data_IF_609479224213
#
_entry.id   IF_609479224213
#
_cell.length_a   1.000
_cell.length_b   1.000
_cell.length_c   1.000
_cell.angle_alpha   90.00
_cell.angle_beta   90.00
_cell.angle_gamma   90.00
#
_symmetry.space_group_name_H-M   'P 1'
#
loop_
_entity.id
_entity.type
_entity.pdbx_description
1 polymer ?
#
# COMPACT_ATOMS: atom_id res chain seq x y z
N UNK A 1 -19.56 6.54 10.92
CA UNK A 1 -19.23 7.03 9.94
C UNK A 1 -17.75 7.17 10.08
N UNK A 2 -17.08 6.87 9.12
CA UNK A 2 -15.64 6.74 9.08
C UNK A 2 -15.43 8.11 8.23
N UNK A 3 -14.45 8.98 8.82
CA UNK A 3 -14.03 10.26 8.40
C UNK A 3 -13.36 10.31 7.01
N UNK A 4 -12.62 8.66 7.15
CA UNK A 4 -11.67 8.25 6.32
C UNK A 4 -11.83 7.70 5.09
N UNK A 5 -13.40 7.24 4.87
CA UNK A 5 -14.31 6.60 3.80
C UNK A 5 -14.30 7.90 2.61
N UNK A 6 -13.09 7.91 2.18
CA UNK A 6 -13.36 8.73 0.65
C UNK A 6 -13.95 7.61 -0.43
N UNK A 7 -15.21 8.49 -0.82
CA UNK A 7 -16.03 7.35 -2.34
C UNK A 7 -15.39 8.39 -3.54
N UNK A 8 -14.31 8.85 -3.59
CA UNK A 8 -13.67 9.32 -4.67
C UNK A 8 -12.56 9.32 -4.32
N UNK A 9 -11.44 9.75 -5.40
CA UNK A 9 -9.72 10.10 -5.08
C UNK A 9 -9.79 11.26 -3.81
N UNK A 10 -8.94 11.18 -3.06
CA UNK A 10 -8.93 11.71 -2.13
C UNK A 10 -7.77 12.93 -2.37
N UNK A 11 -8.38 14.51 -2.31
CA UNK A 11 -7.40 15.66 -3.36
C UNK A 11 -6.86 16.00 -1.92
N UNK A 12 -6.59 15.32 -1.08
CA UNK A 12 -5.43 15.99 -0.29
C UNK A 12 -4.12 15.07 -0.64
N UNK A 13 -3.95 13.97 -1.04
CA UNK A 13 -2.98 13.28 -1.57
C UNK A 13 -2.34 13.20 -3.03
N UNK A 14 -1.73 14.30 -3.01
CA UNK A 14 -0.92 14.00 -4.13
C UNK A 14 -0.26 13.00 -3.63
N UNK A 15 -0.28 11.72 -4.53
CA UNK A 15 1.21 10.54 -4.54
C UNK A 15 2.49 10.89 -5.29
N UNK A 16 3.37 9.68 -4.89
CA UNK A 16 4.55 10.25 -5.78
C UNK A 16 4.58 9.81 -6.74
N UNK A 17 3.69 8.69 -6.82
CA UNK A 17 3.58 8.22 -8.21
C UNK A 17 2.85 8.68 -8.89
N UNK A 18 1.85 9.62 -8.65
CA UNK A 18 1.13 10.90 -9.08
C UNK A 18 2.12 12.10 -10.19
N UNK A 19 2.98 12.61 -9.39
CA UNK A 19 4.14 13.52 -9.22
C UNK A 19 4.75 13.10 -10.43
N UNK A 20 5.19 11.82 -10.07
CA UNK A 20 6.62 11.01 -11.13
C UNK A 20 5.60 10.47 -12.36
N UNK A 21 4.36 10.26 -12.55
CA UNK A 21 3.61 9.96 -13.48
C UNK A 21 4.23 8.47 -14.07
N UNK A 22 3.95 7.67 -13.00
CA UNK A 22 4.30 6.33 -12.81
C UNK A 22 2.91 5.22 -12.37
N UNK A 23 2.96 4.22 -12.69
CA UNK A 23 1.97 3.40 -12.57
C UNK A 23 3.03 2.68 -11.47
N UNK A 24 2.28 2.63 -9.81
CA UNK A 24 2.34 1.78 -9.00
C UNK A 24 2.97 0.09 -9.18
N UNK A 25 2.36 -0.18 -10.34
CA UNK A 25 2.67 -1.56 -10.63
C UNK A 25 4.18 -1.94 -11.60
N UNK A 26 4.72 -0.64 -12.30
CA UNK A 26 5.72 -0.65 -12.85
C UNK A 26 6.95 -1.24 -11.87
N UNK A 27 7.99 -1.91 -13.08
CA UNK A 27 9.17 -2.44 -12.46
C UNK A 27 9.89 -1.21 -12.11
N UNK A 28 11.03 -1.78 -11.73
CA UNK A 28 12.42 -0.73 -11.56
C UNK A 28 13.25 -0.03 -12.84
N UNK A 29 13.10 -0.68 -13.56
CA UNK A 29 13.55 0.04 -14.99
C UNK A 29 12.58 0.61 -15.46
N UNK A 30 11.53 0.69 -15.55
CA UNK A 30 10.64 1.83 -16.01
C UNK A 30 10.24 2.86 -15.22
N UNK A 31 10.59 2.67 -14.29
CA UNK A 31 10.39 4.06 -12.94
C UNK A 31 11.41 5.00 -13.14
N UNK A 32 12.92 4.29 -13.57
CA UNK A 32 13.97 4.75 -13.48
C UNK A 32 13.58 5.83 -15.13
N UNK A 33 13.39 5.10 -15.77
CA UNK A 33 13.49 5.90 -17.46
C UNK A 33 12.18 6.70 -17.51
N UNK A 34 10.81 6.87 -16.44
CA UNK A 34 10.04 7.63 -16.21
C UNK A 34 10.30 8.96 -15.50
N UNK A 35 11.11 8.35 -14.39
CA UNK A 35 11.42 9.91 -13.60
C UNK A 35 12.66 10.73 -14.24
N UNK A 36 13.43 10.35 -15.29
CA UNK A 36 14.50 10.54 -15.84
C UNK A 36 13.27 11.80 -17.39
N UNK A 37 12.62 11.03 -17.83
CA UNK A 37 11.88 11.71 -18.87
C UNK A 37 10.84 12.62 -18.17
N UNK A 38 10.08 12.81 -17.03
CA UNK A 38 9.26 13.80 -16.12
C UNK A 38 10.25 14.77 -16.50
N UNK A 39 11.52 14.46 -15.49
CA UNK A 39 12.81 15.47 -15.26
C UNK A 39 12.87 16.27 -16.71
N UNK A 40 13.27 15.52 -17.83
CA UNK A 40 13.43 16.31 -18.79
C UNK A 40 12.46 17.40 -19.48
N UNK A 41 11.28 16.87 -19.10
CA UNK A 41 9.84 17.43 -19.50
C UNK A 41 9.71 19.10 -18.78
N UNK A 42 9.54 18.91 -17.20
CA UNK A 42 9.91 19.71 -16.36
C UNK A 42 11.03 20.56 -16.52
N UNK A 43 12.33 20.36 -16.67
CA UNK A 43 13.44 21.48 -17.19
C UNK A 43 13.34 21.95 -18.65
N UNK A 44 12.12 21.42 -19.28
CA UNK A 44 12.07 22.29 -20.65
C UNK A 44 10.96 23.18 -20.73
N UNK A 45 9.41 22.71 -20.28
CA UNK A 45 8.61 23.54 -19.63
C UNK A 45 7.43 22.92 -18.62
N UNK A 46 7.80 23.51 -18.02
CA UNK A 46 7.01 22.89 -16.59
C UNK A 46 5.77 23.16 -16.22
N UNK A 47 5.35 24.83 -17.17
CA UNK A 47 4.07 25.27 -17.27
C UNK A 47 3.32 24.24 -18.38
N UNK A 48 3.74 23.64 -18.97
CA UNK A 48 3.65 22.95 -20.30
C UNK A 48 2.43 21.62 -19.51
N UNK A 49 3.07 20.88 -18.32
CA UNK A 49 2.43 19.88 -17.78
C UNK A 49 2.19 19.93 -16.35
N UNK A 50 1.38 20.74 -16.13
CA UNK A 50 0.54 20.81 -14.91
C UNK A 50 0.38 19.87 -14.31
N UNK A 51 0.37 19.44 -12.64
CA UNK A 51 -0.04 18.19 -11.98
C UNK A 51 -1.16 18.91 -10.64
N UNK A 52 -2.48 18.55 -11.15
CA UNK A 52 -3.38 18.92 -10.57
C UNK A 52 -3.94 20.92 -10.43
N UNK A 53 -3.48 21.30 -11.70
CA UNK A 53 -3.62 22.91 -11.96
C UNK A 53 -2.19 23.29 -11.53
N UNK A 54 -1.47 22.79 -10.47
CA UNK A 54 -0.38 23.46 -10.31
C UNK A 54 0.97 23.31 -10.67
N UNK A 55 1.52 24.21 -11.25
CA UNK A 55 3.13 24.13 -12.18
C UNK A 55 3.96 23.00 -11.07
N UNK A 56 4.75 22.19 -11.40
CA UNK A 56 5.30 20.82 -10.80
C UNK A 56 7.16 21.55 -11.03
N UNK A 57 7.20 21.25 -9.80
CA UNK A 57 8.64 22.04 -9.42
C UNK A 57 9.82 21.39 -9.27
N UNK A 58 11.26 21.15 -9.36
CA UNK A 58 12.15 20.24 -9.48
C UNK A 58 12.02 19.92 -7.88
N UNK A 59 12.51 20.58 -6.67
CA UNK A 59 12.04 19.77 -5.31
C UNK A 59 10.75 18.71 -5.38
N UNK A 60 10.04 19.50 -5.57
CA UNK A 60 8.50 18.37 -5.43
C UNK A 60 8.82 16.89 -5.97
N UNK A 61 9.42 16.96 -7.34
CA UNK A 61 9.96 15.63 -8.37
C UNK A 61 11.06 14.73 -7.54
N UNK A 62 12.07 15.60 -6.80
CA UNK A 62 13.34 14.89 -5.82
C UNK A 62 12.78 14.28 -4.79
N UNK A 63 11.64 15.20 -4.02
CA UNK A 63 10.84 14.30 -2.59
C UNK A 63 10.33 13.09 -3.08
N UNK A 64 9.48 13.36 -4.48
CA UNK A 64 8.53 11.88 -4.92
C UNK A 64 9.52 10.90 -5.17
N UNK A 65 10.79 11.30 -6.02
CA UNK A 65 11.39 10.12 -6.42
C UNK A 65 12.36 9.30 -4.82
N UNK A 66 13.04 10.34 -4.11
CA UNK A 66 13.36 10.32 -1.97
C UNK A 66 11.88 8.82 -1.61
N UNK A 67 10.68 9.85 -1.88
CA UNK A 67 10.24 8.83 -0.95
C UNK A 67 9.60 7.35 -1.77
N UNK A 68 9.91 7.03 -3.05
CA UNK A 68 10.20 6.02 -3.53
C UNK A 68 11.31 4.84 -3.77
N UNK A 69 12.45 5.37 -3.01
CA UNK A 69 14.05 4.87 -3.44
C UNK A 69 14.22 3.86 -2.28
N UNK A 70 13.11 3.54 -1.55
CA UNK A 70 13.29 2.26 -0.95
C UNK A 70 12.33 1.41 -1.37
N UNK A 71 12.24 0.43 -0.70
CA UNK A 71 11.30 -0.67 -0.80
C UNK A 71 9.85 -0.69 0.07
N UNK A 72 10.59 0.00 1.34
CA UNK A 72 9.31 0.24 2.28
C UNK A 72 8.68 1.58 2.46
N UNK A 73 9.58 2.37 1.76
CA UNK A 73 8.49 4.10 1.43
C UNK A 73 7.55 4.24 0.32
N UNK A 74 8.33 3.12 -0.76
CA UNK A 74 7.57 2.27 -1.60
C UNK A 74 6.08 1.62 -1.29
N UNK A 75 6.14 0.52 -0.89
CA UNK A 75 5.17 0.01 -0.57
C UNK A 75 4.08 1.06 0.15
N UNK A 76 4.33 1.81 1.20
CA UNK A 76 3.88 2.86 2.15
C UNK A 76 3.50 3.74 1.10
N UNK A 77 3.99 3.78 -0.29
CA UNK A 77 3.23 5.19 -0.92
C UNK A 77 2.16 4.28 -2.14
N UNK A 78 2.40 2.85 -2.29
CA UNK A 78 1.52 2.24 -2.67
C UNK A 78 0.01 1.93 -2.41
N UNK A 79 0.41 1.98 -0.79
CA UNK A 79 -1.21 1.97 0.19
C UNK A 79 -1.89 2.70 0.01
N UNK A 80 -1.56 3.90 -0.31
CA UNK A 80 -2.19 5.54 -0.32
C UNK A 80 -2.42 5.27 -1.18
N UNK A 81 -2.26 4.41 -2.51
CA UNK A 81 -2.79 4.25 -4.11
C UNK A 81 -4.06 3.61 -4.38
N UNK A 82 -4.39 2.58 -3.20
CA UNK A 82 -4.97 1.58 -3.07
C UNK A 82 -6.54 2.04 -3.00
N UNK A 83 -7.28 1.83 -3.81
CA UNK A 83 -8.54 2.19 -3.44
C UNK A 83 -9.31 0.99 -2.02
N UNK A 84 -10.00 1.91 -1.31
CA UNK A 84 -10.30 0.89 -0.09
C UNK A 84 -11.48 -0.08 -0.91
N UNK A 85 -11.07 -1.43 -0.16
CA UNK A 85 -11.91 -2.53 -0.69
C UNK A 85 -12.80 -2.45 -0.03
N UNK A 86 -14.12 -3.08 -1.34
CA UNK A 86 -15.84 -2.57 -0.98
C UNK A 86 -15.91 -3.32 0.07
N UNK A 87 -17.03 -2.76 1.00
CA UNK A 87 -17.38 -3.03 2.22
C UNK A 87 -17.61 -4.34 2.06
N UNK A 88 -17.73 -5.66 2.48
CA UNK A 88 -17.71 -6.75 2.70
C UNK A 88 -16.89 -7.70 2.57
N UNK A 89 -16.60 -7.93 3.80
CA UNK A 89 -15.88 -9.31 4.34
C UNK A 89 -15.82 -10.11 3.64
N UNK A 90 -15.27 -10.81 2.77
CA UNK A 90 -15.63 -12.29 2.23
C UNK A 90 -15.18 -13.53 3.64
N UNK A 91 -16.43 -13.44 4.15
CA UNK A 91 -16.10 -14.98 5.34
C UNK A 91 -15.56 -15.53 5.02
N UNK A 92 -16.09 -16.21 4.01
CA UNK A 92 -15.10 -17.68 3.51
C UNK A 92 -13.80 -17.43 3.13
N UNK A 93 -13.20 -16.58 2.11
CA UNK A 93 -11.71 -16.26 2.37
C UNK A 93 -11.23 -16.57 3.40
N UNK A 94 -11.97 -15.58 4.58
CA UNK A 94 -11.17 -15.00 6.02
C UNK A 94 -11.07 -16.26 7.12
N UNK A 95 -12.06 -17.40 6.55
CA UNK A 95 -12.23 -18.93 7.24
C UNK A 95 -11.35 -19.26 6.86
N UNK A 96 -10.85 -19.36 5.33
CA UNK A 96 -10.09 -20.11 4.91
C UNK A 96 -8.81 -19.50 5.46
N UNK A 97 -8.60 -18.62 5.49
CA UNK A 97 -6.80 -18.25 5.50
C UNK A 97 -6.67 -18.52 7.33
N UNK A 98 -7.77 -18.24 8.15
CA UNK A 98 -7.91 -18.53 9.65
C UNK A 98 -7.36 -20.41 9.66
N UNK A 99 -7.84 -21.09 9.03
CA UNK A 99 -7.62 -22.29 8.92
C UNK A 99 -6.05 -22.70 8.32
N UNK A 100 -5.76 -22.54 7.28
CA UNK A 100 -4.53 -21.93 6.72
C UNK A 100 -3.60 -21.50 7.98
N UNK A 101 -4.07 -20.59 8.53
CA UNK A 101 -2.92 -20.34 9.71
C UNK A 101 -2.80 -21.29 11.14
N UNK A 102 -4.03 -22.12 11.21
CA UNK A 102 -4.31 -22.95 12.17
C UNK A 102 -3.41 -23.65 12.03
N UNK A 103 -3.21 -24.72 10.76
CA UNK A 103 -2.86 -25.85 9.93
C UNK A 103 -0.75 -25.29 10.39
N UNK A 104 -0.52 -24.46 9.98
CA UNK A 104 1.26 -23.40 9.73
C UNK A 104 1.09 -23.91 11.38
N UNK A 105 0.30 -23.05 12.37
CA UNK A 105 1.14 -22.88 13.69
C UNK A 105 0.58 -24.24 14.00
N UNK A 106 0.14 -25.10 14.35
CA UNK A 106 0.04 -26.93 14.49
C UNK A 106 1.19 -27.35 13.63
N UNK A 107 1.76 -26.69 12.79
CA UNK A 107 2.80 -27.50 12.14
C UNK A 107 4.04 -26.96 12.93
N UNK A 108 4.10 -25.95 13.02
CA UNK A 108 5.15 -25.02 13.51
C UNK A 108 5.45 -25.77 15.04
N UNK A 109 4.53 -25.57 15.97
CA UNK A 109 4.60 -26.66 16.92
C UNK A 109 5.16 -28.08 17.34
N UNK A 110 4.67 -28.43 16.03
CA UNK A 110 5.21 -29.95 15.95
C UNK A 110 6.59 -30.09 14.86
N UNK A 111 7.68 -29.27 14.99
CA UNK A 111 8.61 -29.30 14.24
C UNK A 111 9.42 -28.71 14.98
N UNK A 112 10.79 -29.65 14.55
CA UNK A 112 11.87 -29.44 15.43
C UNK A 112 12.43 -27.81 15.01
N UNK A 113 12.73 -27.21 16.10
CA UNK A 113 12.86 -25.34 15.74
C UNK A 113 14.17 -25.26 15.77
N UNK A 114 14.02 -25.63 14.16
CA UNK A 114 15.55 -24.67 13.39
C UNK A 114 15.17 -22.92 13.06
N UNK A 115 15.68 -22.18 14.52
CA UNK A 115 16.27 -21.22 14.14
C UNK A 115 16.94 -20.47 13.34
N UNK A 116 15.90 -20.03 12.22
CA UNK A 116 17.02 -19.30 10.90
C UNK A 116 16.92 -17.75 11.02
N UNK A 117 17.49 -17.44 11.38
CA UNK A 117 17.59 -16.19 11.41
C UNK A 117 17.80 -15.07 10.78
N UNK A 118 16.70 -13.70 11.05
CA UNK A 118 16.96 -12.61 10.56
C UNK A 118 15.29 -12.41 9.60
N UNK A 119 14.51 -12.81 9.58
CA UNK A 119 13.60 -13.08 8.27
C UNK A 119 12.13 -11.97 9.61
N UNK A 120 11.37 -10.98 9.23
CA UNK A 120 10.12 -10.55 10.41
C UNK A 120 9.28 -11.41 10.04
N UNK A 121 9.43 -12.39 10.94
CA UNK A 121 8.57 -13.30 11.30
C UNK A 121 6.93 -12.45 11.95
N UNK A 122 6.25 -12.56 11.10
CA UNK A 122 4.83 -12.16 11.48
C UNK A 122 4.15 -13.32 12.62
N UNK A 123 3.97 -12.75 13.65
CA UNK A 123 3.17 -13.37 15.15
C UNK A 123 1.66 -13.78 14.46
N UNK A 124 1.43 -15.05 14.20
CA UNK A 124 0.28 -14.99 13.29
C UNK A 124 -0.58 -15.12 14.62
N UNK A 125 -0.34 -15.30 15.74
CA UNK A 125 -1.24 -15.50 17.07
C UNK A 125 -1.92 -14.02 17.38
N UNK A 126 -1.33 -13.44 16.70
CA UNK A 126 -2.31 -11.89 17.19
C UNK A 126 -3.61 -11.87 16.31
N UNK A 127 -3.72 -12.27 15.33
CA UNK A 127 -5.15 -12.43 14.33
C UNK A 127 -6.28 -12.78 15.22
N UNK A 128 -6.72 -13.48 16.05
CA UNK A 128 -7.63 -13.55 17.04
C UNK A 128 -8.16 -12.75 17.76
N UNK A 129 -6.77 -11.60 18.05
CA UNK A 129 -7.22 -10.78 18.91
C UNK A 129 -7.40 -9.39 17.96
N UNK A 130 -7.27 -9.47 16.73
CA UNK A 130 -7.94 -8.16 16.04
C UNK A 130 -8.95 -8.32 15.10
N UNK A 131 -9.90 -9.33 15.66
CA UNK A 131 -11.45 -9.27 14.97
C UNK A 131 -12.38 -8.78 15.86
N UNK A 132 -12.83 -7.74 15.81
CA UNK A 132 -13.90 -7.21 16.51
C UNK A 132 -15.04 -8.62 16.63
N UNK A 133 -15.63 -8.11 18.26
CA UNK A 133 -16.50 -9.14 18.80
C UNK A 133 -17.98 -9.21 17.58
N UNK A 134 -17.94 -10.25 17.35
CA UNK A 134 -19.84 -10.32 16.18
C UNK A 134 -20.61 -9.62 17.37
N UNK A 135 -21.47 -8.47 16.58
CA UNK A 135 -22.12 -7.72 17.00
C UNK A 135 -23.88 -8.63 17.44
N UNK A 136 -23.89 -8.60 18.43
CA UNK A 136 -25.06 -9.36 18.62
C UNK A 136 -26.24 -8.60 17.96
N UNK A 137 -26.85 -9.06 17.28
CA UNK A 137 -28.55 -8.73 16.66
C UNK A 137 -29.46 -9.09 17.54
N UNK A 138 -29.38 -7.34 18.12
CA UNK A 138 -30.87 -7.51 19.17
C UNK A 138 -32.22 -8.10 18.07
N UNK A 139 -33.12 -8.81 18.55
CA UNK A 139 -34.31 -9.04 18.18
C UNK A 139 -35.37 -8.32 18.57
N UNK A 140 -36.28 -7.77 17.65
CA UNK A 140 -37.36 -6.49 18.09
C UNK A 140 -38.55 -7.34 18.17
#
# INVERSE_FOLDING_TARGET
>A
MNLWAWRDRNPYYETAFQVLDIDPAADRATVRTRIAARRKRISYDAKRFPLFGEILDVPRINAAEEQLATPRTRLAAELLTHRTEPEGEDLPELTELLDLARTLSAAEDSGPHSAVDGAPRLDYRVLPRLLPSPTEETPA
#
